data_IF_494010528494
#
_entry.id   IF_494010528494
#
_cell.length_a   1.000
_cell.length_b   1.000
_cell.length_c   1.000
_cell.angle_alpha   90.00
_cell.angle_beta   90.00
_cell.angle_gamma   90.00
#
_symmetry.space_group_name_H-M   'P 1'
#
loop_
_entity.id
_entity.type
_entity.pdbx_description
1 polymer ?
#
# COMPACT_ATOMS: atom_id res chain seq x y z
N UNK A 1 -8.90 9.00 -18.59
CA UNK A 1 -8.60 10.27 -17.83
C UNK A 1 -8.83 9.60 -16.34
N UNK A 2 -9.78 9.22 -15.96
CA UNK A 2 -9.89 8.58 -14.63
C UNK A 2 -8.72 7.57 -14.06
N UNK A 3 -8.56 6.49 -14.69
CA UNK A 3 -7.51 6.13 -14.05
C UNK A 3 -6.33 6.71 -14.22
N UNK A 4 -5.89 7.38 -14.73
CA UNK A 4 -4.54 8.16 -14.58
C UNK A 4 -4.94 9.28 -13.79
N UNK A 5 -5.46 9.77 -13.44
CA UNK A 5 -5.74 10.91 -12.59
C UNK A 5 -5.77 10.30 -11.55
N UNK A 6 -6.72 9.44 -10.76
CA UNK A 6 -6.37 8.16 -9.56
C UNK A 6 -5.24 7.92 -9.03
N UNK A 7 -4.49 7.44 -9.95
CA UNK A 7 -3.31 6.86 -9.41
C UNK A 7 -2.35 7.65 -9.80
N UNK A 8 -2.62 9.09 -10.55
CA UNK A 8 -1.32 9.85 -9.93
C UNK A 8 -1.59 10.82 -8.69
N UNK A 9 -3.07 10.43 -8.65
CA UNK A 9 -3.37 11.22 -6.74
C UNK A 9 -2.70 10.14 -5.74
N UNK A 10 -2.79 9.01 -6.03
CA UNK A 10 -1.59 7.62 -5.58
C UNK A 10 -0.61 8.04 -5.15
N UNK A 11 0.30 8.73 -6.02
CA UNK A 11 1.55 8.77 -6.49
C UNK A 11 2.10 7.90 -7.12
N UNK A 12 1.19 7.54 -7.64
CA UNK A 12 1.80 6.31 -8.91
C UNK A 12 2.12 7.00 -10.82
N UNK A 13 3.51 6.77 -10.83
CA UNK A 13 3.74 7.21 -12.26
C UNK A 13 3.03 6.32 -13.51
N UNK A 14 2.16 7.17 -14.02
CA UNK A 14 1.07 6.72 -15.01
C UNK A 14 1.62 7.55 -15.96
N UNK A 15 1.43 7.11 -17.52
CA UNK A 15 1.48 7.57 -18.54
C UNK A 15 0.42 7.35 -18.79
N UNK A 16 -0.25 8.14 -20.17
CA UNK A 16 -1.45 7.59 -20.51
C UNK A 16 -2.16 8.68 -21.72
N UNK A 17 -2.32 8.07 -22.95
CA UNK A 17 -2.61 8.51 -24.41
C UNK A 17 -4.28 8.18 -25.06
N UNK A 18 -4.76 9.21 -25.07
CA UNK A 18 -5.95 9.18 -25.78
C UNK A 18 -5.51 9.00 -27.56
N UNK A 19 -5.67 7.75 -28.37
CA UNK A 19 -5.84 7.48 -29.45
C UNK A 19 -7.28 7.73 -30.25
N UNK A 20 -8.19 7.43 -29.74
CA UNK A 20 -9.50 7.74 -29.85
C UNK A 20 -10.37 7.94 -28.72
N UNK A 21 -11.97 8.32 -29.23
CA UNK A 21 -12.89 8.21 -27.92
C UNK A 21 -13.07 6.76 -27.77
N UNK A 22 -12.59 5.76 -28.62
CA UNK A 22 -13.16 4.45 -28.20
C UNK A 22 -11.67 3.53 -27.25
N UNK A 23 -10.67 4.34 -27.29
CA UNK A 23 -9.50 3.56 -27.30
C UNK A 23 -8.42 4.91 -26.84
N UNK A 24 -8.03 4.16 -25.45
CA UNK A 24 -6.87 4.91 -24.71
C UNK A 24 -6.06 4.05 -24.26
N UNK A 25 -4.75 4.48 -24.10
CA UNK A 25 -3.30 3.90 -23.77
C UNK A 25 -3.10 4.47 -22.27
N UNK A 26 -2.83 2.70 -21.10
CA UNK A 26 -1.68 3.24 -19.97
C UNK A 26 -1.00 2.73 -20.21
N UNK A 27 0.16 3.60 -19.40
CA UNK A 27 1.69 2.81 -19.42
C UNK A 27 1.88 3.34 -17.78
N UNK A 28 2.31 1.96 -16.80
CA UNK A 28 3.23 2.57 -15.77
C UNK A 28 4.39 1.99 -15.58
N UNK A 29 5.29 2.79 -16.08
CA UNK A 29 6.67 2.68 -16.23
C UNK A 29 7.65 2.14 -14.89
N UNK A 30 8.27 1.61 -14.83
CA UNK A 30 9.50 1.40 -13.52
C UNK A 30 10.29 2.82 -13.27
N UNK A 31 10.48 2.64 -11.74
CA UNK A 31 9.73 1.84 -10.92
C UNK A 31 9.05 1.43 -11.06
N UNK A 32 8.43 0.38 -10.12
CA UNK A 32 7.32 -0.22 -9.92
C UNK A 32 6.95 -0.16 -8.69
N UNK A 33 5.70 1.01 -8.43
CA UNK A 33 5.52 1.31 -7.12
C UNK A 33 4.59 0.35 -6.19
N UNK A 34 4.05 -0.80 -6.92
CA UNK A 34 3.37 -2.01 -6.00
C UNK A 34 4.39 -3.07 -6.01
N UNK A 35 5.53 -3.09 -5.96
CA UNK A 35 6.39 -4.29 -6.14
C UNK A 35 7.75 -3.29 -6.35
N UNK A 36 8.55 -2.53 -4.68
CA UNK A 36 9.23 -1.86 -4.55
C UNK A 36 10.77 -2.10 -4.50
N UNK A 37 12.18 -1.50 -5.83
CA UNK A 37 12.78 -2.01 -5.76
C UNK A 37 13.36 -3.41 -6.45
N UNK A 38 14.00 -4.20 -6.09
CA UNK A 38 14.92 -5.56 -6.04
C UNK A 38 13.25 -6.59 -5.84
N UNK A 39 12.69 -6.07 -4.69
CA UNK A 39 11.38 -7.05 -4.82
C UNK A 39 10.72 -8.09 -6.11
N UNK A 40 10.08 -6.79 -7.24
CA UNK A 40 10.16 -7.22 -8.13
C UNK A 40 10.61 -8.08 -9.27
N UNK A 41 11.73 -8.86 -8.68
CA UNK A 41 12.74 -10.14 -9.56
C UNK A 41 12.08 -11.20 -8.70
N UNK A 42 11.14 -11.31 -7.58
CA UNK A 42 10.47 -12.34 -6.39
C UNK A 42 9.16 -12.21 -6.92
N UNK A 43 8.30 -11.99 -8.20
CA UNK A 43 7.04 -11.67 -8.62
C UNK A 43 6.90 -12.51 -9.94
N UNK A 44 6.30 -13.49 -9.90
CA UNK A 44 5.83 -14.52 -11.09
C UNK A 44 4.95 -13.31 -11.83
N UNK A 45 5.39 -13.65 -13.26
CA UNK A 45 3.87 -13.24 -14.35
C UNK A 45 2.97 -13.23 -13.59
N UNK A 46 2.19 -14.97 -13.32
CA UNK A 46 1.14 -14.86 -12.98
C UNK A 46 0.32 -13.88 -11.72
N UNK A 47 1.47 -13.23 -11.14
CA UNK A 47 0.71 -12.09 -9.81
C UNK A 47 0.20 -11.24 -10.43
N UNK A 48 1.11 -10.48 -11.38
CA UNK A 48 1.20 -9.46 -12.51
C UNK A 48 -0.46 -9.27 -13.24
N UNK A 49 -0.61 -10.73 -13.95
CA UNK A 49 -2.00 -11.07 -14.44
C UNK A 49 -3.20 -11.33 -13.69
N UNK A 50 -3.11 -12.16 -12.76
CA UNK A 50 -4.16 -12.22 -11.57
C UNK A 50 -4.42 -10.30 -11.28
N UNK A 51 -3.66 -9.77 -11.05
CA UNK A 51 -3.68 -8.05 -10.95
C UNK A 51 -4.80 -7.39 -11.78
N UNK A 52 -4.68 -7.86 -12.84
CA UNK A 52 -5.20 -7.67 -14.03
C UNK A 52 -6.59 -7.93 -14.30
N UNK A 53 -6.91 -9.29 -14.05
CA UNK A 53 -7.89 -10.53 -13.80
C UNK A 53 -9.07 -9.44 -13.02
N UNK A 54 -8.49 -9.54 -11.86
CA UNK A 54 -9.38 -8.81 -10.48
C UNK A 54 -9.11 -7.02 -10.75
N UNK A 55 -8.80 -6.86 -11.58
CA UNK A 55 -9.10 -5.53 -11.70
C UNK A 55 -9.54 -4.64 -13.11
N UNK A 56 -8.36 -4.67 -14.31
CA UNK A 56 -8.90 -4.33 -15.43
C UNK A 56 -9.98 -5.36 -16.01
N UNK A 57 -9.96 -6.39 -16.27
CA UNK A 57 -11.33 -6.89 -16.81
C UNK A 57 -12.56 -6.68 -15.91
N UNK A 58 -12.36 -5.95 -14.94
CA UNK A 58 -13.77 -5.68 -14.00
C UNK A 58 -14.17 -4.09 -14.44
N UNK A 59 -13.40 -3.77 -14.99
CA UNK A 59 -13.49 -1.88 -14.63
C UNK A 59 -14.65 -1.28 -15.83
N UNK A 60 -14.88 -2.07 -16.93
CA UNK A 60 -15.91 -1.87 -17.75
C UNK A 60 -17.64 -2.27 -17.21
N UNK A 61 -17.73 -3.48 -16.21
CA UNK A 61 -19.04 -3.83 -15.58
C UNK A 61 -18.51 -2.43 -14.22
N UNK A 62 -17.91 -1.99 -13.27
CA UNK A 62 -17.89 -1.39 -12.53
C UNK A 62 -18.16 0.46 -12.91
N UNK A 63 -17.86 0.66 -14.26
CA UNK A 63 -18.16 1.97 -14.84
C UNK A 63 -19.28 1.69 -15.24
N UNK A 64 -20.25 0.40 -15.97
CA UNK A 64 -21.49 0.54 -16.20
C UNK A 64 -21.55 0.48 -18.28
N UNK A 65 -20.38 0.15 -18.52
CA UNK A 65 -19.79 -0.05 -19.58
C UNK A 65 -19.55 -1.84 -20.29
N UNK A 66 -20.81 -2.72 -20.25
CA UNK A 66 -19.88 -3.64 -20.42
C UNK A 66 -18.87 -4.03 -21.76
N UNK A 67 -19.04 -3.18 -22.84
CA UNK A 67 -18.52 -3.60 -24.33
C UNK A 67 -16.77 -2.61 -23.94
N UNK A 68 -16.61 -2.35 -22.60
CA UNK A 68 -15.26 -2.01 -22.15
C UNK A 68 -14.27 -3.04 -21.85
N UNK A 69 -13.07 -3.71 -22.47
CA UNK A 69 -12.19 -4.54 -22.36
C UNK A 69 -10.91 -3.43 -22.10
N UNK A 70 -9.78 -4.34 -21.78
CA UNK A 70 -8.42 -4.07 -21.77
C UNK A 70 -7.50 -4.86 -22.21
N UNK A 71 -6.48 -4.92 -23.17
CA UNK A 71 -5.55 -5.06 -23.72
C UNK A 71 -4.62 -5.21 -23.36
N UNK A 72 -3.51 -5.94 -22.46
CA UNK A 72 -2.33 -6.10 -22.21
C UNK A 72 -1.29 -6.00 -22.93
N UNK A 73 -0.59 -5.17 -23.10
CA UNK A 73 0.69 -5.56 -23.96
C UNK A 73 2.33 -5.63 -23.63
N UNK A 74 2.47 -4.75 -22.32
CA UNK A 74 3.87 -5.00 -21.66
C UNK A 74 3.55 -5.16 -20.19
N UNK A 75 3.94 -5.98 -19.53
CA UNK A 75 4.46 -6.60 -18.56
C UNK A 75 5.88 -5.86 -17.68
N UNK A 76 5.98 -5.39 -16.93
CA UNK A 76 7.23 -5.31 -15.74
C UNK A 76 8.03 -6.45 -15.14
N UNK A 77 7.13 -7.40 -14.89
CA UNK A 77 6.87 -8.52 -14.49
C UNK A 77 7.82 -9.40 -15.45
N UNK A 78 7.69 -9.32 -16.58
CA UNK A 78 8.27 -10.02 -18.07
C UNK A 78 9.67 -9.62 -18.68
N UNK A 79 10.07 -8.43 -17.55
CA UNK A 79 11.31 -7.49 -17.97
C UNK A 79 11.61 -7.04 -19.13
N UNK A 80 9.77 -6.55 -19.43
CA UNK A 80 9.86 -5.63 -20.26
C UNK A 80 9.68 -3.88 -20.05
N UNK A 81 8.87 -3.32 -20.28
CA UNK A 81 9.20 -1.77 -20.58
C UNK A 81 8.03 -0.89 -19.59
N UNK A 82 7.40 -2.03 -18.60
CA UNK A 82 6.29 -1.40 -17.70
C UNK A 82 5.46 -2.15 -18.00
N UNK A 83 4.35 -2.11 -17.37
CA UNK A 83 3.05 -2.31 -17.20
C UNK A 83 2.52 -1.34 -18.48
N UNK A 84 1.94 -2.35 -19.61
CA UNK A 84 1.40 -1.29 -20.69
C UNK A 84 0.49 -2.11 -20.81
N UNK A 85 -0.58 -1.64 -21.53
CA UNK A 85 -1.71 -1.56 -22.32
C UNK A 85 -2.92 -0.71 -22.88
N UNK A 86 -3.82 -0.98 -23.10
CA UNK A 86 -4.87 0.07 -23.59
C UNK A 86 -6.49 -0.36 -23.29
N UNK A 87 -7.11 0.87 -22.80
CA UNK A 87 -8.72 0.31 -22.89
C UNK A 87 -9.20 0.66 -24.26
N UNK A 88 -10.17 -0.26 -24.66
CA UNK A 88 -10.35 -0.68 -25.88
C UNK A 88 -12.55 -0.82 -25.47
N UNK A 89 -13.23 0.00 -26.38
CA UNK A 89 -14.51 -0.29 -26.17
C UNK A 89 -15.61 -0.45 -27.29
N UNK A 90 -15.72 -1.78 -27.28
CA UNK A 90 -16.06 -2.72 -28.30
C UNK A 90 -17.39 -2.21 -28.77
N UNK A 91 -17.73 -2.83 -29.97
CA UNK A 91 -19.25 -2.51 -30.60
C UNK A 91 -20.54 -3.18 -30.33
N UNK A 92 -20.23 -4.22 -29.38
CA UNK A 92 -20.95 -5.23 -28.34
C UNK A 92 -20.61 -5.15 -27.09
N UNK A 93 -21.52 -5.91 -26.06
CA UNK A 93 -20.66 -6.50 -24.86
C UNK A 93 -19.54 -7.19 -24.83
N UNK A 94 -18.94 -7.53 -23.75
CA UNK A 94 -18.15 -8.52 -23.43
C UNK A 94 -18.25 -9.38 -22.67
N UNK A 95 -17.89 -10.84 -22.94
CA UNK A 95 -18.06 -11.95 -21.86
C UNK A 95 -16.84 -11.47 -21.29
N UNK A 96 -17.06 -12.09 -19.81
CA UNK A 96 -16.17 -12.19 -18.82
C UNK A 96 -14.29 -12.86 -19.54
N UNK A 97 -14.73 -13.44 -20.44
CA UNK A 97 -13.09 -14.19 -21.42
C UNK A 97 -12.69 -13.00 -22.31
N UNK A 98 -13.67 -12.19 -22.43
CA UNK A 98 -12.98 -10.72 -23.24
C UNK A 98 -12.61 -9.48 -23.02
N UNK A 99 -13.07 -9.67 -21.74
CA UNK A 99 -12.67 -8.36 -21.14
C UNK A 99 -11.23 -8.23 -21.02
N UNK A 100 -10.47 -9.17 -20.33
CA UNK A 100 -8.64 -9.20 -20.74
C UNK A 100 -8.48 -10.16 -21.71
N UNK A 101 -7.30 -8.94 -22.36
CA UNK A 101 -6.95 -9.96 -23.54
C UNK A 101 -5.17 -9.38 -23.36
N UNK A 102 -4.36 -10.36 -24.06
CA UNK A 102 -2.81 -10.27 -24.11
C UNK A 102 -2.35 -9.82 -25.23
N UNK A 103 -1.75 -8.76 -25.93
CA UNK A 103 -1.32 -9.01 -26.94
C UNK A 103 0.36 -8.15 -27.09
N UNK A 104 1.36 -9.40 -26.92
CA UNK A 104 2.48 -8.86 -26.59
C UNK A 104 3.24 -8.03 -27.61
N UNK A 105 3.93 -6.83 -27.08
CA UNK A 105 5.19 -6.10 -28.30
C UNK A 105 4.08 -5.16 -29.21
N UNK A 106 2.41 -5.10 -29.08
CA UNK A 106 1.50 -3.81 -29.24
C UNK A 106 2.52 -2.74 -28.44
N UNK A 107 2.87 -1.68 -29.50
CA UNK A 107 3.36 -0.61 -28.90
C UNK A 107 2.78 0.57 -28.40
N UNK A 108 2.57 1.38 -27.58
CA UNK A 108 1.78 2.69 -27.13
C UNK A 108 2.36 3.63 -27.89
N UNK A 109 1.80 4.71 -28.58
CA UNK A 109 2.39 5.83 -28.91
C UNK A 109 3.35 6.67 -28.29
N UNK A 110 3.79 7.40 -28.59
CA UNK A 110 4.85 8.09 -27.91
C UNK A 110 3.87 9.29 -26.55
N UNK A 111 3.93 9.21 -25.41
CA UNK A 111 3.63 9.80 -24.12
C UNK A 111 4.30 11.53 -24.48
N UNK A 112 3.01 12.49 -24.41
CA UNK A 112 3.35 13.83 -24.59
C UNK A 112 2.95 14.69 -22.99
N UNK A 113 3.28 14.59 -21.91
CA UNK A 113 2.94 14.85 -20.62
C UNK A 113 2.09 16.58 -20.69
N UNK A 114 2.30 17.10 -21.89
CA UNK A 114 1.38 18.39 -21.92
C UNK A 114 0.03 18.59 -22.52
N UNK A 115 -0.31 17.33 -22.99
CA UNK A 115 -1.75 16.65 -23.52
C UNK A 115 -2.10 15.83 -22.15
N UNK A 116 -1.37 15.22 -21.46
CA UNK A 116 -2.09 14.58 -20.27
C UNK A 116 -3.17 15.44 -19.88
N UNK A 117 -4.02 14.66 -19.29
CA UNK A 117 -5.61 15.15 -18.11
C UNK A 117 -4.51 16.14 -17.06
N UNK A 118 -4.72 17.07 -16.05
CA UNK A 118 -4.94 17.23 -15.29
C UNK A 118 -5.56 17.90 -14.06
N UNK A 119 -5.42 17.17 -12.77
CA UNK A 119 -6.52 17.86 -12.08
C UNK A 119 -6.77 19.37 -11.61
N UNK A 120 -7.98 20.17 -11.81
CA UNK A 120 -8.52 21.33 -11.30
C UNK A 120 -7.47 21.75 -9.72
N UNK A 121 -6.45 22.86 -10.22
CA UNK A 121 -5.91 22.88 -8.96
C UNK A 121 -6.63 23.54 -7.93
N UNK A 122 -7.57 24.31 -7.95
CA UNK A 122 -7.98 24.81 -7.16
C UNK A 122 -9.03 23.79 -6.18
N UNK A 123 -9.31 22.85 -6.90
CA UNK A 123 -10.16 21.63 -6.47
C UNK A 123 -9.24 20.97 -5.54
N UNK A 124 -8.21 20.54 -6.22
CA UNK A 124 -6.93 20.09 -5.32
C UNK A 124 -5.78 20.45 -4.64
N UNK A 125 -5.95 21.29 -3.46
CA UNK A 125 -4.68 22.22 -2.66
C UNK A 125 -3.88 20.56 -2.23
N UNK A 126 -2.27 20.82 -2.14
CA UNK A 126 -1.50 20.04 -1.61
C UNK A 126 -2.25 19.50 -0.31
N UNK A 127 -2.55 19.88 0.39
CA UNK A 127 -3.25 19.09 1.78
C UNK A 127 -4.26 18.19 1.78
N UNK A 128 -4.73 18.44 0.35
CA UNK A 128 -6.02 16.96 -0.30
C UNK A 128 -5.22 16.28 -0.57
N UNK A 129 -4.48 16.51 -1.76
CA UNK A 129 -3.41 15.63 -2.39
C UNK A 129 -2.58 14.94 -1.52
N UNK A 130 -2.11 15.21 -0.50
CA UNK A 130 -0.99 14.65 0.52
C UNK A 130 -2.25 13.60 1.52
N UNK A 131 -3.46 14.08 1.94
CA UNK A 131 -4.44 13.53 2.44
C UNK A 131 -4.58 11.68 1.40
N UNK A 132 -5.20 12.67 0.14
CA UNK A 132 -5.86 11.34 -1.06
C UNK A 132 -4.81 10.55 -1.01
N UNK A 133 -3.12 10.59 -1.36
CA UNK A 133 -2.19 9.90 -1.16
C UNK A 133 -2.18 8.97 -0.07
N UNK A 134 -2.05 9.16 0.68
CA UNK A 134 -1.99 8.63 2.06
C UNK A 134 -3.11 7.72 2.03
N UNK A 135 -4.71 8.29 1.99
CA UNK A 135 -5.48 7.01 1.98
C UNK A 135 -5.55 6.24 0.58
N UNK A 136 -4.99 6.44 -0.03
CA UNK A 136 -4.83 5.58 -1.54
C UNK A 136 -4.31 4.19 -0.83
N UNK A 137 -3.06 4.48 -0.01
CA UNK A 137 -2.10 3.67 0.49
C UNK A 137 -2.86 2.40 1.22
N UNK A 138 -2.95 3.20 2.57
CA UNK A 138 -4.30 2.62 3.45
C UNK A 138 -5.05 1.86 2.93
N UNK A 139 -6.12 2.14 1.83
CA UNK A 139 -7.05 1.19 0.88
C UNK A 139 -6.64 0.10 0.55
N UNK A 140 -5.04 -0.45 0.36
CA UNK A 140 -4.43 -1.55 -0.18
C UNK A 140 -4.63 -2.54 1.70
N UNK A 141 -4.16 -1.73 2.26
CA UNK A 141 -3.51 -2.39 2.98
C UNK A 141 -5.00 -2.81 3.92
N UNK A 142 -6.12 -2.33 3.87
CA UNK A 142 -7.91 -2.13 4.46
C UNK A 142 -8.19 -3.85 3.77
N UNK A 143 -7.72 -3.80 2.55
CA UNK A 143 -8.46 -4.73 1.72
C UNK A 143 -7.14 -6.26 1.35
N UNK A 144 -6.21 -5.59 1.49
CA UNK A 144 -5.35 -6.64 1.45
C UNK A 144 -5.01 -8.07 2.75
N UNK A 145 -5.28 -7.16 4.18
CA UNK A 145 -5.04 -8.26 5.09
C UNK A 145 -6.13 -8.57 5.77
N UNK A 146 -7.13 -8.14 5.46
CA UNK A 146 -8.73 -9.30 5.88
C UNK A 146 -8.65 -10.22 4.33
N UNK A 147 -8.62 -10.41 3.44
CA UNK A 147 -8.44 -10.95 2.31
C UNK A 147 -7.43 -12.33 2.39
N UNK A 148 -6.44 -11.58 3.13
CA UNK A 148 -5.04 -12.45 3.40
C UNK A 148 -5.77 -13.59 4.55
N UNK A 149 -6.68 -13.20 5.17
CA UNK A 149 -6.55 -13.86 6.26
C UNK A 149 -8.03 -14.85 5.88
N UNK A 150 -8.80 -14.13 5.02
CA UNK A 150 -9.95 -14.70 4.40
C UNK A 150 -9.37 -15.90 3.49
N UNK A 151 -8.68 -15.83 2.96
CA UNK A 151 -7.72 -16.76 1.94
C UNK A 151 -7.03 -18.53 2.43
N UNK A 152 -6.28 -17.37 3.59
CA UNK A 152 -5.57 -18.25 4.13
C UNK A 152 -6.24 -18.84 5.65
N UNK A 153 -7.20 -18.61 5.28
CA UNK A 153 -7.50 -18.76 6.97
C UNK A 153 -6.58 -18.05 8.26
N UNK A 154 -7.32 -17.94 9.36
CA UNK A 154 -6.44 -17.00 10.83
C UNK A 154 -4.75 -17.46 10.88
N UNK A 155 -5.12 -18.83 10.90
CA UNK A 155 -3.07 -19.14 11.47
C UNK A 155 -2.53 -18.70 10.30
N UNK A 156 -2.58 -19.36 9.18
CA UNK A 156 -1.89 -19.05 8.10
C UNK A 156 -1.53 -17.63 7.79
N UNK A 157 -2.95 -16.77 7.16
CA UNK A 157 -2.56 -15.80 7.02
C UNK A 157 -2.13 -14.69 7.70
N UNK A 158 -2.34 -14.89 9.38
CA UNK A 158 -1.92 -13.64 10.68
C UNK A 158 0.04 -14.05 10.01
N UNK A 159 0.18 -15.80 10.10
CA UNK A 159 1.76 -16.01 10.30
C UNK A 159 1.76 -15.01 9.10
N UNK A 160 1.57 -15.25 8.02
CA UNK A 160 2.41 -14.99 6.29
C UNK A 160 2.34 -13.59 6.37
N UNK A 161 1.44 -13.23 7.03
CA UNK A 161 1.02 -10.99 7.02
C UNK A 161 2.17 -10.52 8.06
N UNK A 162 1.66 -11.37 9.05
CA UNK A 162 3.23 -10.88 10.09
C UNK A 162 4.31 -10.82 9.57
N UNK A 163 5.04 -11.95 8.84
CA UNK A 163 6.06 -12.30 8.54
C UNK A 163 6.42 -10.96 7.42
N UNK A 164 5.44 -10.99 6.19
CA UNK A 164 5.64 -10.57 5.39
C UNK A 164 6.43 -8.72 5.89
N UNK A 165 4.90 -8.43 6.89
CA UNK A 165 5.16 -6.84 7.61
C UNK A 165 6.79 -6.80 8.46
N UNK A 166 6.89 -8.15 8.79
CA UNK A 166 8.71 -7.48 9.38
C UNK A 166 9.17 -7.58 8.65
N UNK A 167 9.34 -8.05 7.14
CA UNK A 167 10.30 -7.74 6.45
C UNK A 167 10.44 -6.41 5.44
N UNK A 168 8.87 -5.97 5.72
CA UNK A 168 8.94 -4.54 5.25
C UNK A 168 9.21 -3.54 5.71
N UNK A 169 9.13 -3.79 7.59
CA UNK A 169 9.17 -2.63 8.38
C UNK A 169 10.94 -2.93 8.44
N UNK A 170 11.73 -4.13 8.24
CA UNK A 170 13.04 -3.54 8.24
C UNK A 170 13.46 -3.58 6.97
N UNK A 171 12.99 -3.85 6.11
CA UNK A 171 13.86 -2.72 5.09
C UNK A 171 13.72 -1.24 4.81
N UNK A 172 11.96 -1.29 5.22
CA UNK A 172 11.73 0.53 4.84
C UNK A 172 12.03 1.20 5.62
N UNK A 173 12.50 0.69 7.18
CA UNK A 173 13.24 1.41 8.89
C UNK A 173 13.78 2.98 8.34
N UNK A 174 14.81 2.76 7.59
CA UNK A 174 15.50 3.86 7.53
C UNK A 174 14.94 5.06 6.73
N UNK A 175 14.58 4.71 5.76
CA UNK A 175 13.84 5.65 4.96
C UNK A 175 12.48 6.30 5.53
N UNK A 176 12.07 5.46 6.47
CA UNK A 176 10.51 6.02 7.10
C UNK A 176 11.10 6.57 8.40
N UNK A 177 12.26 6.79 9.00
CA UNK A 177 13.08 7.23 10.32
C UNK A 177 13.38 8.58 9.55
N UNK A 178 14.18 8.43 8.08
CA UNK A 178 14.26 9.72 7.73
C UNK A 178 13.09 10.61 7.14
N UNK A 179 12.39 9.73 6.62
CA UNK A 179 11.03 10.55 6.40
C UNK A 179 10.39 11.57 7.48
N UNK A 180 10.73 10.55 8.59
CA UNK A 180 10.23 11.40 9.75
C UNK A 180 11.14 12.27 10.17
N UNK A 181 11.98 13.20 9.63
CA UNK A 181 13.24 14.15 10.52
C UNK A 181 13.56 13.42 11.39
N UNK A 182 13.73 11.78 11.93
CA UNK A 182 14.59 10.83 12.88
C UNK A 182 15.30 10.45 12.55
N UNK A 183 16.98 10.48 13.43
CA UNK A 183 18.26 9.94 12.76
C UNK A 183 17.35 8.15 13.19
N UNK A 184 18.59 7.35 11.95
CA UNK A 184 18.25 6.13 12.44
C UNK A 184 19.43 5.46 13.23
N UNK A 185 18.48 4.97 14.39
CA UNK A 185 19.38 3.71 15.17
C UNK A 185 19.52 4.87 16.56
N UNK A 186 18.78 5.68 16.38
CA UNK A 186 19.42 6.28 17.77
C UNK A 186 18.19 6.52 18.83
N UNK A 187 18.26 7.19 19.98
CA UNK A 187 17.63 7.33 20.71
C UNK A 187 16.85 5.81 21.82
N UNK A 188 17.41 4.86 21.00
CA UNK A 188 16.47 3.39 21.84
C UNK A 188 15.46 3.40 22.15
N UNK A 189 14.73 2.78 23.48
CA UNK A 189 13.35 3.28 23.78
C UNK A 189 12.84 4.49 23.00
N UNK A 190 13.17 5.42 23.74
CA UNK A 190 12.96 6.52 23.51
C UNK A 190 12.67 6.91 22.05
N UNK A 191 13.66 6.71 21.03
CA UNK A 191 13.73 7.14 19.88
C UNK A 191 12.77 6.67 19.16
N UNK A 192 12.68 4.65 19.11
CA UNK A 192 11.73 3.88 18.93
C UNK A 192 9.82 4.59 18.93
N UNK A 193 9.83 5.07 20.30
CA UNK A 193 8.91 5.46 20.69
C UNK A 193 8.32 6.70 20.09
N UNK A 194 9.11 7.70 19.55
CA UNK A 194 9.02 8.88 18.89
C UNK A 194 8.31 7.97 17.02
N UNK A 195 9.33 7.51 16.69
CA UNK A 195 9.43 6.82 15.26
C UNK A 195 7.64 6.37 15.09
N UNK A 196 7.40 5.58 16.79
CA UNK A 196 5.44 4.87 16.52
C UNK A 196 4.62 6.49 16.41
N UNK A 197 4.97 7.54 17.10
CA UNK A 197 4.25 8.67 17.26
C UNK A 197 4.23 9.74 15.99
N UNK A 198 5.31 9.78 15.35
CA UNK A 198 5.17 10.18 14.03
C UNK A 198 4.26 9.40 13.09
N UNK A 199 4.64 7.66 13.26
CA UNK A 199 4.07 7.19 11.89
C UNK A 199 2.24 7.10 12.69
N UNK A 200 1.95 7.20 13.70
CA UNK A 200 0.32 7.73 13.74
C UNK A 200 -0.16 8.76 13.37
N UNK A 201 0.79 10.04 13.13
CA UNK A 201 0.53 11.12 12.37
C UNK A 201 0.76 10.91 11.46
N UNK A 202 1.40 10.53 10.60
CA UNK A 202 1.62 10.24 8.77
C UNK A 202 0.66 9.67 9.00
N UNK A 203 0.06 8.37 9.30
CA UNK A 203 -1.13 8.11 9.02
C UNK A 203 -2.64 8.39 9.07
N UNK A 204 -2.31 9.86 9.37
CA UNK A 204 -3.54 10.82 9.93
C UNK A 204 -4.44 10.22 11.78
N UNK A 205 -3.61 9.85 12.03
CA UNK A 205 -3.98 9.10 13.67
C UNK A 205 -3.33 10.13 14.66
N UNK A 206 -3.19 10.06 15.71
CA UNK A 206 -2.57 10.15 16.92
C UNK A 206 -2.16 9.29 18.18
N UNK A 207 -1.03 9.70 18.50
CA UNK A 207 0.00 8.77 19.72
C UNK A 207 -0.07 9.31 20.48
N UNK A 208 0.36 9.50 22.05
CA UNK A 208 0.77 10.22 23.11
C UNK A 208 1.47 9.12 23.71
N UNK A 209 2.96 10.01 23.97
CA UNK A 209 4.11 8.75 24.85
C UNK A 209 3.86 9.75 26.09
N UNK A 210 4.25 8.41 27.11
CA UNK A 210 4.18 8.89 28.33
C UNK A 210 5.57 7.99 28.76
N UNK A 211 5.87 7.74 29.82
CA UNK A 211 6.79 7.26 30.89
C UNK A 211 6.34 6.39 31.86
N UNK A 212 6.50 4.94 32.26
CA UNK A 212 6.13 4.36 33.18
C UNK A 212 6.84 4.64 34.68
N UNK A 213 6.64 4.05 35.88
CA UNK A 213 7.33 4.33 36.80
C UNK A 213 9.08 4.00 36.83
N UNK A 214 9.07 2.41 36.05
CA UNK A 214 10.31 2.42 36.06
C UNK A 214 11.04 2.62 35.07
N UNK A 215 10.66 3.75 34.17
CA UNK A 215 11.55 4.72 33.08
C UNK A 215 10.85 3.94 32.23
N UNK A 216 10.28 2.64 31.38
CA UNK A 216 9.91 2.10 29.62
C UNK A 216 8.85 3.55 29.79
N UNK A 217 8.98 3.70 28.04
CA UNK A 217 8.12 4.45 27.40
C UNK A 217 6.91 3.66 27.16
N UNK A 218 5.70 4.59 27.18
CA UNK A 218 4.38 4.04 26.85
C UNK A 218 4.01 4.90 25.70
N UNK A 219 3.48 4.02 24.73
CA UNK A 219 2.89 4.48 23.18
C UNK A 219 1.51 4.20 23.54
N UNK A 220 0.53 5.31 23.54
CA UNK A 220 -0.93 5.35 23.89
C UNK A 220 -1.06 5.59 22.38
N UNK A 221 -2.13 4.63 21.65
CA UNK A 221 -2.50 4.98 20.38
C UNK A 221 -4.74 4.75 20.76
N UNK A 222 -5.20 6.25 20.87
CA UNK A 222 -6.59 5.93 21.20
C UNK A 222 -7.36 5.12 19.92
N UNK A 223 -6.65 5.00 18.50
CA UNK A 223 -7.71 4.96 17.43
C UNK A 223 -6.59 3.88 16.57
N UNK A 224 -7.13 3.36 15.88
CA UNK A 224 -7.07 2.39 14.79
C UNK A 224 -7.00 2.79 13.53
N UNK A 225 -6.96 4.17 13.25
CA UNK A 225 -7.23 4.60 11.85
C UNK A 225 -7.26 3.58 10.37
N UNK A 226 -6.20 3.09 10.34
CA UNK A 226 -6.00 2.05 9.43
C UNK A 226 -7.13 0.54 9.04
N UNK A 227 -7.42 0.44 10.67
CA UNK A 227 -8.47 -0.58 10.69
C UNK A 227 -9.86 -0.29 10.81
N UNK A 228 -10.22 1.23 10.39
CA UNK A 228 -11.42 2.01 10.09
C UNK A 228 -12.14 1.27 9.00
N UNK A 229 -13.71 1.00 8.90
CA UNK A 229 -14.17 0.37 7.86
C UNK A 229 -14.03 -1.24 7.45
N UNK A 230 -13.04 -1.66 8.63
CA UNK A 230 -12.99 -3.26 8.84
C UNK A 230 -14.38 -3.65 9.07
N UNK A 231 -15.13 -4.49 8.83
CA UNK A 231 -15.99 -5.01 9.89
C UNK A 231 -15.49 -5.80 10.27
N UNK A 232 -15.49 -5.76 11.88
CA UNK A 232 -15.49 -6.62 12.93
C UNK A 232 -14.13 -7.84 11.97
N UNK A 233 -12.69 -7.14 12.12
CA UNK A 233 -11.75 -8.18 11.35
C UNK A 233 -11.06 -8.94 12.64
N UNK A 234 -10.73 -10.15 11.58
CA UNK A 234 -10.16 -11.47 12.30
C UNK A 234 -8.75 -10.63 13.44
N UNK A 235 -8.44 -10.82 14.58
CA UNK A 235 -7.02 -10.54 15.35
C UNK A 235 -6.33 -10.76 14.52
N UNK A 236 -6.28 -12.18 13.36
CA UNK A 236 -4.78 -12.09 13.05
C UNK A 236 -4.89 -10.71 11.61
N UNK A 237 -5.54 -10.10 11.39
CA UNK A 237 -5.44 -8.71 10.93
C UNK A 237 -4.82 -7.64 11.79
N UNK A 238 -4.71 -7.66 12.65
CA UNK A 238 -3.63 -6.88 13.78
C UNK A 238 -2.73 -7.52 13.62
N UNK A 239 -2.46 -8.75 14.03
CA UNK A 239 -1.66 -9.21 14.24
C UNK A 239 -0.33 -9.25 13.06
N UNK A 240 -0.97 -9.21 11.91
CA UNK A 240 -0.48 -9.14 10.50
C UNK A 240 0.08 -7.56 10.11
N UNK A 241 -0.42 -6.50 10.95
CA UNK A 241 -0.40 -5.00 10.62
C UNK A 241 0.68 -5.46 11.52
N UNK A 242 0.58 -5.53 12.89
CA UNK A 242 1.75 -5.55 14.04
C UNK A 242 2.90 -5.78 13.53
N UNK A 243 3.16 -6.92 12.58
CA UNK A 243 4.55 -7.33 12.00
C UNK A 243 5.38 -6.34 11.79
N UNK A 244 4.73 -4.95 10.70
CA UNK A 244 5.01 -4.13 10.71
C UNK A 244 6.21 -3.19 11.54
N UNK A 245 5.69 -3.48 12.68
CA UNK A 245 6.26 -2.20 13.73
C UNK A 245 7.27 -3.07 14.32
N UNK A 246 7.17 -4.63 14.46
CA UNK A 246 8.17 -5.36 15.16
C UNK A 246 9.72 -5.51 13.98
N UNK A 247 9.29 -5.35 12.62
CA UNK A 247 10.40 -5.10 11.49
C UNK A 247 11.11 -4.30 11.84
N UNK A 248 10.04 -3.38 12.01
CA UNK A 248 10.90 -1.17 12.56
C UNK A 248 12.22 -1.59 13.43
N UNK A 249 11.56 -2.37 14.93
CA UNK A 249 12.15 -1.89 15.55
C UNK A 249 13.20 -3.09 15.69
N UNK A 250 13.02 -3.98 15.23
CA UNK A 250 14.44 -4.77 14.77
C UNK A 250 15.56 -4.55 14.07
N UNK A 251 15.18 -3.35 12.94
CA UNK A 251 16.18 -2.57 12.35
C UNK A 251 16.48 -1.19 13.25
N UNK A 252 15.52 -0.57 14.05
CA UNK A 252 16.31 0.68 15.04
C UNK A 252 17.04 -0.34 16.09
N UNK A 253 16.77 -0.63 16.81
CA UNK A 253 17.54 -1.83 17.99
C UNK A 253 17.23 -2.79 18.24
N UNK A 254 18.19 -3.52 18.20
CA UNK A 254 18.10 -5.39 18.53
C UNK A 254 18.11 -5.47 19.89
N UNK A 255 18.12 -4.72 20.84
CA UNK A 255 18.36 -4.45 22.05
C UNK A 255 16.99 -3.81 22.72
N UNK A 256 16.25 -2.76 22.03
CA UNK A 256 14.97 -2.63 22.71
C UNK A 256 13.79 -3.90 22.44
N UNK A 257 13.37 -3.82 23.79
CA UNK A 257 11.88 -4.79 23.86
C UNK A 257 10.53 -3.70 23.63
N UNK A 258 9.66 -4.10 22.84
CA UNK A 258 8.52 -3.61 22.65
C UNK A 258 7.54 -4.88 23.45
N UNK A 259 6.87 -4.75 24.12
CA UNK A 259 5.49 -5.14 24.44
C UNK A 259 4.05 -4.75 24.23
N UNK A 260 3.03 -5.24 23.68
CA UNK A 260 1.75 -4.50 23.25
C UNK A 260 0.81 -5.08 24.58
N UNK A 261 0.33 -4.18 25.25
CA UNK A 261 -0.05 -4.08 26.70
C UNK A 261 -1.61 -4.29 26.59
N UNK A 262 -1.97 -3.78 25.32
CA UNK A 262 -3.25 -3.53 25.56
C UNK A 262 -3.80 -3.42 23.62
N UNK A 263 -5.31 -3.67 23.44
CA UNK A 263 -5.27 -4.04 21.53
C UNK A 263 -7.04 -3.33 21.40
N UNK A 264 -7.54 -2.64 20.75
CA UNK A 264 -8.52 -2.07 20.65
C UNK A 264 -9.82 -3.53 19.81
N UNK A 265 -8.79 -4.48 19.16
CA UNK A 265 -9.59 -5.66 18.41
C UNK A 265 -10.16 -6.42 19.65
N UNK A 266 -9.78 -6.50 20.90
CA UNK A 266 -9.72 -7.13 22.51
C UNK A 266 -10.71 -6.76 23.12
N UNK A 267 -11.28 -5.28 22.97
CA UNK A 267 -12.16 -4.43 23.69
C UNK A 267 -11.81 -3.93 24.58
N UNK A 268 -10.16 -3.27 24.45
CA UNK A 268 -9.03 -2.52 25.11
C UNK A 268 -9.84 -1.02 24.84
N UNK A 269 -9.34 0.08 25.66
CA UNK A 269 -9.89 1.72 25.37
C UNK A 269 -8.61 2.13 24.19
N UNK A 270 -7.34 1.72 24.04
CA UNK A 270 -6.55 1.96 23.17
C UNK A 270 -5.34 0.58 22.93
N UNK A 271 -4.71 0.98 21.67
CA UNK A 271 -3.89 -0.05 21.66
C UNK A 271 -2.39 0.35 22.47
N UNK A 272 -1.73 0.31 23.04
CA UNK A 272 -0.90 0.28 23.86
C UNK A 272 0.70 -1.02 24.02
N UNK A 273 1.60 0.59 23.17
CA UNK A 273 2.86 0.02 23.85
C UNK A 273 3.56 -0.25 24.55
N UNK A 274 4.18 -0.98 25.20
CA UNK A 274 5.69 -0.73 26.19
C UNK A 274 6.88 -0.73 25.71
N UNK A 275 7.87 0.13 25.06
CA UNK A 275 9.16 0.07 25.19
C UNK A 275 10.00 0.30 25.93
N UNK A 276 10.85 -0.73 25.96
CA UNK A 276 12.47 -0.50 26.57
C UNK A 276 13.36 -0.90 26.55
N UNK A 277 14.64 -0.11 26.81
CA UNK A 277 15.74 -0.56 26.72
C UNK A 277 15.51 -2.28 27.33
N UNK A 278 16.64 -3.25 26.53
CA UNK A 278 16.85 -4.65 27.04
C UNK A 278 17.77 -4.28 28.14
N UNK A 279 18.50 -5.61 28.70
CA UNK A 279 19.87 -5.55 29.38
C UNK A 279 20.56 -5.41 28.63
N UNK A 280 21.69 -4.42 28.36
CA UNK A 280 23.33 -4.82 27.46
C UNK A 280 23.57 -6.54 27.71
N UNK A 281 24.28 -6.72 26.63
CA UNK A 281 24.81 -8.09 27.13
C UNK A 281 26.25 -8.04 27.76
#
# INVERSE_FOLDING_TARGET
AYHYLANQVGGVDVEYVAESDKKAWVRFPPPRWIYPGASICGIPREVSRAMLEGWYAENGLSLNNPRLGFVCTSQTTDGQHGLAGYFLEHGRDLSADERLCFRPGEMPPRFDPAKAPTLPANDWPAERLAKANRNYAMEYVRTGLPLLTELFGPSDGGYLGRHAGRLIGAQGYRAMAEGFGLTPSEGGAEGFAHLLQAMAAAEGDSAEISQDADGAWLVRRPFWRLGRGMDQPHPAVFEAWHGLIEGLLASHDRFVVLTLTRRLDQGDDAILWRVRNGAEP
#
